data_IF_128012545603
#
_entry.id   IF_128012545603
#
_cell.length_a   1.000
_cell.length_b   1.000
_cell.length_c   1.000
_cell.angle_alpha   90.00
_cell.angle_beta   90.00
_cell.angle_gamma   90.00
#
_symmetry.space_group_name_H-M   'P 1'
#
loop_
_entity.id
_entity.type
_entity.pdbx_description
1 polymer ?
#
# COMPACT_ATOMS: atom_id res chain seq x y z
N UNK A 1 -50.33 2.22 -75.78
CA UNK A 1 -51.19 2.32 -74.90
C UNK A 1 -50.70 2.72 -73.72
N UNK A 2 -50.94 3.99 -72.26
CA UNK A 2 -51.43 4.64 -72.27
C UNK A 2 -50.74 6.14 -71.55
N UNK A 3 -51.06 7.26 -72.19
CA UNK A 3 -51.05 8.28 -70.92
C UNK A 3 -52.05 8.21 -69.90
N UNK A 4 -51.51 8.86 -68.80
CA UNK A 4 -51.82 9.81 -67.89
C UNK A 4 -51.89 10.14 -66.45
N UNK A 5 -51.00 11.52 -66.60
CA UNK A 5 -51.17 12.40 -65.22
C UNK A 5 -52.32 12.38 -64.65
N UNK A 6 -52.12 12.64 -62.75
CA UNK A 6 -52.59 13.91 -62.05
C UNK A 6 -52.21 13.69 -60.64
N UNK A 7 -51.77 15.03 -60.80
CA UNK A 7 -51.63 15.54 -59.07
C UNK A 7 -53.04 15.89 -58.18
N UNK A 8 -53.26 15.91 -57.43
CA UNK A 8 -53.76 17.31 -56.59
C UNK A 8 -53.32 16.57 -54.93
N UNK A 9 -53.23 18.04 -54.34
CA UNK A 9 -53.32 18.28 -53.14
C UNK A 9 -54.59 18.79 -52.03
N UNK A 10 -54.78 18.35 -51.09
CA UNK A 10 -55.81 19.20 -50.59
C UNK A 10 -55.56 19.20 -48.99
N UNK A 11 -55.60 20.83 -48.83
CA UNK A 11 -55.27 21.31 -47.48
C UNK A 11 -56.77 21.25 -46.79
N UNK A 12 -56.68 20.53 -45.08
CA UNK A 12 -57.99 20.70 -44.26
C UNK A 12 -57.45 21.05 -43.09
N UNK A 13 -57.60 22.45 -42.78
CA UNK A 13 -57.46 22.49 -41.27
C UNK A 13 -58.60 23.79 -40.68
N UNK A 14 -59.38 23.64 -39.69
CA UNK A 14 -58.60 23.19 -38.31
C UNK A 14 -60.07 22.93 -37.59
N UNK A 15 -59.49 22.33 -36.62
CA UNK A 15 -61.00 22.32 -35.15
C UNK A 15 -60.30 22.64 -33.90
N UNK A 16 -60.75 24.32 -33.62
CA UNK A 16 -60.71 24.84 -32.03
C UNK A 16 -60.97 23.78 -31.13
N UNK A 17 -60.13 23.38 -29.89
CA UNK A 17 -60.68 22.67 -28.64
C UNK A 17 -59.86 23.61 -27.55
N UNK A 18 -60.49 24.78 -27.04
CA UNK A 18 -60.43 25.63 -26.01
C UNK A 18 -60.51 24.55 -24.94
N UNK A 19 -59.34 24.22 -23.59
CA UNK A 19 -59.53 23.69 -22.40
C UNK A 19 -58.72 24.65 -21.74
N UNK A 20 -59.77 25.24 -20.74
CA UNK A 20 -58.61 26.15 -19.82
C UNK A 20 -57.35 25.48 -18.88
N UNK A 21 -56.17 26.77 -19.00
CA UNK A 21 -54.91 26.31 -17.84
C UNK A 21 -55.84 25.92 -16.68
N UNK A 22 -55.25 24.95 -16.64
CA UNK A 22 -54.86 24.57 -14.83
C UNK A 22 -53.23 24.69 -14.90
N UNK A 23 -53.38 25.84 -13.73
CA UNK A 23 -51.84 26.07 -13.34
C UNK A 23 -51.23 24.61 -12.86
N UNK A 24 -50.15 24.19 -13.47
CA UNK A 24 -49.40 23.18 -13.17
C UNK A 24 -48.32 23.66 -12.16
N UNK A 25 -48.12 24.06 -11.07
CA UNK A 25 -47.35 24.18 -9.90
C UNK A 25 -45.58 24.01 -10.13
N UNK A 26 -44.77 24.92 -10.47
CA UNK A 26 -43.61 24.67 -10.23
C UNK A 26 -42.78 24.31 -9.31
N UNK A 27 -43.16 22.57 -9.35
CA UNK A 27 -42.12 21.85 -8.39
C UNK A 27 -40.86 21.99 -8.41
N UNK A 28 -40.27 22.94 -7.60
CA UNK A 28 -39.14 23.32 -7.52
C UNK A 28 -38.22 22.42 -7.88
N UNK A 29 -37.29 22.87 -8.15
CA UNK A 29 -35.97 21.95 -8.11
C UNK A 29 -35.74 20.93 -6.47
N UNK A 30 -35.75 19.55 -6.65
CA UNK A 30 -35.46 18.77 -5.86
C UNK A 30 -33.90 19.14 -5.82
N UNK A 31 -33.85 19.76 -4.57
CA UNK A 31 -32.03 19.72 -4.06
C UNK A 31 -31.22 18.54 -4.41
N UNK A 32 -30.65 18.00 -4.87
CA UNK A 32 -29.16 17.68 -4.94
C UNK A 32 -27.91 18.41 -5.01
N UNK A 33 -27.21 18.57 -3.51
CA UNK A 33 -26.10 18.77 -3.74
C UNK A 33 -25.72 17.53 -3.73
N UNK A 34 -24.58 17.80 -5.23
CA UNK A 34 -24.18 17.17 -5.82
C UNK A 34 -22.89 16.71 -5.21
N UNK A 35 -22.46 15.24 -4.68
CA UNK A 35 -21.79 15.10 -3.81
C UNK A 35 -20.00 15.31 -4.14
N UNK A 36 -19.73 16.08 -3.09
CA UNK A 36 -18.48 16.74 -3.55
C UNK A 36 -17.11 15.34 -3.90
N UNK A 37 -17.22 14.31 -4.83
CA UNK A 37 -16.86 13.17 -5.78
C UNK A 37 -15.65 13.58 -6.62
N UNK A 38 -14.59 13.14 -6.44
CA UNK A 38 -13.45 13.30 -7.34
C UNK A 38 -13.77 11.67 -7.47
N UNK A 39 -13.63 11.75 -8.83
CA UNK A 39 -13.62 10.28 -9.87
C UNK A 39 -11.78 10.51 -10.73
N UNK A 40 -11.29 9.74 -10.69
CA UNK A 40 -10.46 9.46 -11.69
C UNK A 40 -10.24 7.94 -12.11
N UNK A 41 -10.24 8.10 -13.62
CA UNK A 41 -10.17 6.51 -14.30
C UNK A 41 -9.27 6.64 -15.63
N UNK A 42 -8.61 5.47 -15.32
CA UNK A 42 -7.29 5.20 -16.59
C UNK A 42 -7.91 4.02 -17.52
N UNK A 43 -7.89 3.67 -18.58
CA UNK A 43 -7.63 2.69 -19.60
C UNK A 43 -6.45 1.78 -19.53
N UNK A 44 -6.40 0.63 -19.77
CA UNK A 44 -5.21 -0.26 -19.86
C UNK A 44 -5.43 -1.58 -20.57
N UNK A 45 -5.72 -1.17 -22.09
CA UNK A 45 -6.06 -2.46 -23.19
C UNK A 45 -7.37 -2.51 -22.67
N UNK A 46 -7.96 -3.74 -22.50
CA UNK A 46 -9.69 -3.70 -22.24
C UNK A 46 -9.71 -3.80 -20.56
N UNK A 47 -8.77 -3.11 -19.60
CA UNK A 47 -9.33 -2.84 -18.29
C UNK A 47 -8.90 -1.36 -18.34
N UNK A 48 -10.24 -1.17 -17.31
CA UNK A 48 -10.80 0.31 -16.88
C UNK A 48 -11.12 -0.13 -15.24
N UNK A 49 -9.87 1.15 -15.06
CA UNK A 49 -9.52 1.36 -13.70
C UNK A 49 -10.35 2.82 -13.07
N UNK A 50 -10.86 2.57 -12.10
CA UNK A 50 -11.27 3.89 -11.24
C UNK A 50 -11.76 3.74 -10.04
N UNK A 51 -11.17 5.20 -9.78
CA UNK A 51 -10.84 5.53 -8.18
C UNK A 51 -11.90 6.24 -8.46
N UNK A 52 -12.69 6.23 -6.92
CA UNK A 52 -13.31 7.24 -6.27
C UNK A 52 -13.30 7.54 -4.64
N UNK A 53 -13.35 9.53 -4.80
CA UNK A 53 -13.43 9.83 -3.54
C UNK A 53 -14.78 10.03 -3.10
N UNK A 54 -15.57 10.32 -2.02
CA UNK A 54 -16.52 11.31 -1.69
C UNK A 54 -15.18 12.00 -0.26
N UNK A 55 -15.73 13.15 -0.70
CA UNK A 55 -15.35 14.01 0.05
C UNK A 55 -16.49 14.47 1.64
N UNK A 56 -17.68 14.71 1.15
CA UNK A 56 -18.52 14.44 2.45
C UNK A 56 -18.86 12.99 2.97
N UNK A 57 -18.64 11.72 2.40
CA UNK A 57 -19.13 10.71 3.30
C UNK A 57 -17.40 9.97 3.41
N UNK A 58 -16.15 10.84 3.01
CA UNK A 58 -14.92 10.54 3.56
C UNK A 58 -14.86 8.88 3.13
N UNK A 59 -15.48 7.96 2.09
CA UNK A 59 -15.71 7.07 1.34
C UNK A 59 -14.47 7.00 0.55
N UNK A 60 -13.41 5.92 -0.07
CA UNK A 60 -12.86 6.09 -0.87
C UNK A 60 -13.02 4.34 -1.87
N UNK A 61 -13.35 4.35 -2.98
CA UNK A 61 -13.46 3.32 -3.89
C UNK A 61 -12.50 3.07 -4.71
N UNK A 62 -12.27 1.72 -4.85
CA UNK A 62 -11.06 1.02 -6.14
C UNK A 62 -12.32 0.17 -7.32
N UNK A 63 -12.02 0.23 -8.53
CA UNK A 63 -13.23 -0.28 -9.06
C UNK A 63 -12.54 -0.59 -10.31
N UNK A 64 -12.04 -1.96 -10.97
CA UNK A 64 -11.01 -2.55 -11.87
C UNK A 64 -12.21 -3.21 -12.96
N UNK A 65 -12.64 -3.29 -13.90
CA UNK A 65 -13.17 -3.70 -14.83
C UNK A 65 -12.80 -4.10 -16.37
N UNK A 66 -12.63 -5.17 -16.77
CA UNK A 66 -12.48 -5.75 -18.03
C UNK A 66 -13.53 -6.13 -18.79
N UNK A 67 -13.59 -5.06 -20.26
CA UNK A 67 -14.44 -5.47 -20.95
C UNK A 67 -16.09 -4.79 -20.31
N UNK A 68 -16.18 -3.93 -19.27
CA UNK A 68 -17.12 -3.62 -18.73
C UNK A 68 -17.63 -4.87 -17.39
N UNK A 69 -17.16 -5.40 -17.39
CA UNK A 69 -16.90 -6.49 -16.64
C UNK A 69 -16.10 -6.38 -15.53
N UNK A 70 -17.19 -6.39 -13.85
CA UNK A 70 -16.38 -6.36 -12.63
C UNK A 70 -15.54 -7.11 -12.43
N UNK A 71 -14.09 -7.04 -12.22
CA UNK A 71 -13.35 -8.06 -11.93
C UNK A 71 -12.60 -8.16 -10.49
N UNK A 72 -12.59 -6.82 -10.19
CA UNK A 72 -12.42 -6.21 -8.58
C UNK A 72 -13.04 -5.19 -8.33
N UNK A 73 -13.53 -5.09 -6.77
CA UNK A 73 -13.89 -3.96 -6.16
C UNK A 73 -13.46 -3.71 -4.75
N UNK A 74 -13.35 -2.87 -4.05
CA UNK A 74 -12.68 -2.24 -2.88
C UNK A 74 -13.63 -0.94 -2.44
N UNK A 75 -14.29 -0.76 -1.18
CA UNK A 75 -15.08 0.09 -0.71
C UNK A 75 -14.53 0.11 0.49
N UNK A 76 -13.75 1.47 0.60
CA UNK A 76 -13.94 1.48 2.53
C UNK A 76 -13.84 3.15 3.38
N UNK A 77 -14.43 3.27 4.37
CA UNK A 77 -14.27 4.55 5.07
C UNK A 77 -13.20 5.24 5.20
N UNK A 78 -12.65 6.40 4.72
CA UNK A 78 -11.07 7.18 5.59
C UNK A 78 -10.39 6.47 5.00
N UNK A 79 -10.35 5.69 3.81
CA UNK A 79 -9.23 5.42 2.49
C UNK A 79 -9.31 6.80 1.45
N UNK A 80 -7.98 5.98 0.97
CA UNK A 80 -7.36 7.14 -0.44
C UNK A 80 -6.79 6.04 -1.01
N UNK A 81 -7.11 6.45 -2.82
CA UNK A 81 -6.60 5.50 -3.36
C UNK A 81 -5.58 6.30 -4.35
N UNK A 82 -4.28 5.81 -4.89
CA UNK A 82 -3.69 6.54 -5.94
C UNK A 82 -3.01 5.41 -7.15
N UNK A 83 -3.02 6.06 -8.23
CA UNK A 83 -2.23 5.20 -8.99
C UNK A 83 -0.94 5.35 -8.86
N UNK A 84 -0.42 3.86 -9.13
CA UNK A 84 1.16 3.73 -9.15
C UNK A 84 1.47 4.06 -7.45
N UNK A 85 2.95 3.79 -7.58
CA UNK A 85 3.49 3.82 -5.99
C UNK A 85 3.46 5.34 -5.87
N UNK A 86 2.40 5.70 -5.07
CA UNK A 86 2.40 6.92 -4.67
C UNK A 86 3.40 7.32 -3.29
N UNK A 87 4.00 8.25 -3.02
CA UNK A 87 4.69 8.02 -1.68
C UNK A 87 3.67 9.81 -0.99
N UNK A 88 3.43 10.12 0.33
CA UNK A 88 3.59 11.01 0.78
C UNK A 88 4.71 12.31 0.92
N UNK A 89 4.06 13.22 0.60
CA UNK A 89 4.72 14.76 0.45
C UNK A 89 5.56 15.03 -0.89
N UNK A 90 5.42 13.77 -1.98
CA UNK A 90 5.71 14.31 -2.80
C UNK A 90 4.79 14.81 -4.27
N UNK A 91 4.90 15.79 -4.79
CA UNK A 91 3.85 16.53 -5.29
C UNK A 91 3.74 16.15 -7.19
N UNK A 92 4.30 14.60 -7.44
CA UNK A 92 4.55 13.79 -8.15
C UNK A 92 3.79 12.50 -8.18
N UNK A 93 2.81 12.66 -8.78
CA UNK A 93 1.66 11.67 -9.08
C UNK A 93 2.81 10.91 -10.73
N UNK A 94 4.12 10.25 -10.20
CA UNK A 94 4.22 9.39 -11.47
C UNK A 94 3.70 8.24 -10.90
N UNK A 95 3.26 7.12 -11.97
CA UNK A 95 2.76 5.95 -12.30
C UNK A 95 3.56 5.78 -13.82
N UNK A 96 4.71 5.00 -13.31
CA UNK A 96 6.13 4.45 -14.20
C UNK A 96 5.31 3.60 -14.46
N UNK A 97 4.85 2.19 -13.82
CA UNK A 97 4.82 0.96 -13.54
C UNK A 97 3.51 0.65 -14.16
N UNK A 98 2.45 1.16 -13.67
CA UNK A 98 1.18 0.68 -14.35
C UNK A 98 0.95 0.48 -15.70
N UNK A 99 0.34 -0.52 -16.33
CA UNK A 99 0.33 -0.38 -17.63
C UNK A 99 1.67 -0.84 -18.84
N UNK A 100 2.91 -1.29 -17.33
CA UNK A 100 3.93 -2.05 -18.12
C UNK A 100 4.19 -3.45 -17.33
N UNK A 101 4.85 -4.24 -17.76
CA UNK A 101 5.40 -5.40 -17.09
C UNK A 101 6.50 -5.23 -16.04
N UNK A 102 5.91 -5.24 -14.92
CA UNK A 102 7.37 -5.84 -13.59
C UNK A 102 7.56 -6.82 -12.99
N UNK A 103 7.19 -7.50 -13.66
CA UNK A 103 6.93 -8.85 -13.09
C UNK A 103 7.88 -10.24 -14.34
N UNK A 104 8.49 -9.43 -15.04
CA UNK A 104 9.24 -10.02 -16.24
C UNK A 104 8.57 -11.37 -16.94
N UNK A 105 7.21 -10.90 -17.22
CA UNK A 105 6.26 -12.39 -17.97
C UNK A 105 5.57 -11.83 -19.01
N UNK A 106 5.82 -10.81 -19.38
CA UNK A 106 5.73 -10.46 -20.95
C UNK A 106 3.23 -9.78 -20.68
N UNK A 107 3.30 -9.99 -19.64
CA UNK A 107 1.89 -9.48 -19.72
C UNK A 107 1.65 -7.96 -18.82
N UNK A 108 0.87 -6.85 -19.16
CA UNK A 108 0.76 -5.42 -17.85
C UNK A 108 0.55 -5.99 -16.73
N UNK A 109 0.79 -4.94 -16.01
CA UNK A 109 0.39 -4.71 -14.43
C UNK A 109 -0.05 -3.52 -14.17
N UNK A 110 -0.48 -3.64 -13.00
CA UNK A 110 -1.13 -2.29 -12.64
C UNK A 110 -0.50 -1.94 -10.83
N UNK A 111 -0.65 -0.97 -10.47
CA UNK A 111 0.15 -0.77 -9.22
C UNK A 111 -0.85 0.65 -8.64
N UNK A 112 -1.34 0.05 -7.43
CA UNK A 112 -1.93 0.83 -6.69
C UNK A 112 -1.44 1.46 -4.96
N UNK A 113 -1.75 2.00 -4.60
CA UNK A 113 -1.57 2.93 -3.95
C UNK A 113 -2.70 3.04 -2.89
N UNK A 114 -2.89 2.24 -1.46
CA UNK A 114 -3.97 2.58 -0.77
C UNK A 114 -3.42 3.46 0.47
N UNK A 115 -4.08 4.42 1.22
CA UNK A 115 -3.65 5.18 2.17
C UNK A 115 -5.37 5.13 3.34
N UNK A 116 -4.69 4.79 4.07
CA UNK A 116 -5.58 5.28 5.29
C UNK A 116 -5.85 6.60 6.17
N UNK A 117 -6.96 7.52 6.24
CA UNK A 117 -6.40 8.29 7.01
C UNK A 117 -5.65 8.69 8.51
N UNK A 118 -5.56 9.47 9.42
CA UNK A 118 -4.83 9.28 10.43
C UNK A 118 -3.29 9.88 10.92
N UNK A 119 -3.20 9.94 12.04
CA UNK A 119 -1.84 10.66 12.51
C UNK A 119 -0.66 9.21 11.99
N UNK A 120 -0.87 8.29 11.86
CA UNK A 120 0.04 7.17 11.73
C UNK A 120 -0.86 6.07 10.90
N UNK A 121 -1.11 6.77 9.55
CA UNK A 121 -1.93 5.91 8.79
C UNK A 121 -1.12 5.32 8.08
N UNK A 122 -1.73 4.16 7.70
CA UNK A 122 -1.26 3.16 7.16
C UNK A 122 -1.03 3.01 5.26
N UNK A 123 -0.02 2.74 5.33
CA UNK A 123 0.12 2.26 3.55
C UNK A 123 0.32 0.88 2.92
N UNK A 124 -0.58 0.70 1.97
CA UNK A 124 -0.77 -0.45 1.58
C UNK A 124 -0.25 -0.32 -0.43
N UNK A 125 0.38 -1.18 -0.68
CA UNK A 125 0.50 -1.33 -2.21
C UNK A 125 0.11 -2.50 -2.88
N UNK A 126 -1.36 -2.67 -3.52
CA UNK A 126 -1.75 -3.70 -4.27
C UNK A 126 -0.78 -3.38 -5.93
N UNK A 127 -0.57 -4.61 -6.03
CA UNK A 127 -0.22 -5.19 -7.68
C UNK A 127 -0.87 -6.24 -7.81
N UNK A 128 -1.57 -5.73 -9.14
CA UNK A 128 -2.53 -6.68 -10.13
C UNK A 128 -1.34 -6.97 -11.79
N UNK A 129 -1.87 -7.84 -12.02
CA UNK A 129 -1.56 -8.45 -13.81
C UNK A 129 -3.08 -8.26 -14.03
N UNK A 130 -2.63 -7.40 -15.26
CA UNK A 130 -3.94 -6.81 -15.87
C UNK A 130 -3.76 -7.44 -17.24
N UNK A 131 -3.32 -8.46 -17.81
CA UNK A 131 -3.39 -8.81 -19.19
C UNK A 131 -4.09 -9.61 -19.83
N UNK A 132 -3.93 -10.59 -20.16
CA UNK A 132 -4.74 -11.75 -20.18
C UNK A 132 -5.76 -12.14 -19.60
N UNK A 133 -5.62 -12.37 -18.52
CA UNK A 133 -5.91 -12.69 -17.27
C UNK A 133 -6.07 -11.22 -16.02
N UNK A 134 -6.76 -11.31 -15.40
CA UNK A 134 -7.04 -10.48 -14.43
C UNK A 134 -6.67 -11.46 -12.91
N UNK A 135 -5.40 -11.25 -12.17
CA UNK A 135 -4.63 -11.28 -10.95
C UNK A 135 -4.59 -10.62 -10.30
N UNK A 136 -4.87 -10.46 -8.91
CA UNK A 136 -4.14 -9.68 -7.73
C UNK A 136 -3.21 -10.91 -7.24
N UNK A 137 -1.72 -10.47 -7.75
CA UNK A 137 -0.60 -10.97 -7.07
C UNK A 137 -0.28 -10.68 -6.01
N UNK A 138 -0.06 -9.08 -5.08
CA UNK A 138 -0.01 -9.04 -4.03
C UNK A 138 -0.80 -8.28 -3.28
N UNK A 139 -1.01 -7.65 -1.77
CA UNK A 139 -1.54 -6.70 -1.21
C UNK A 139 -0.26 -6.27 -0.16
N UNK A 140 1.03 -5.46 -0.50
CA UNK A 140 1.41 -5.25 0.94
C UNK A 140 0.73 -4.39 1.90
N UNK A 141 0.67 -4.60 3.40
CA UNK A 141 0.74 -3.27 4.21
C UNK A 141 1.89 -3.07 4.99
N UNK A 142 2.35 -1.95 4.67
CA UNK A 142 3.66 -1.31 5.38
C UNK A 142 3.21 -0.65 6.62
N UNK A 143 1.87 -1.05 7.23
CA UNK A 143 1.85 -0.18 8.42
C UNK A 143 2.24 1.36 8.60
N UNK A 144 2.97 1.95 9.45
CA UNK A 144 3.14 3.13 9.26
C UNK A 144 4.32 3.48 8.92
N UNK A 145 4.99 2.76 7.42
CA UNK A 145 5.73 3.13 7.04
C UNK A 145 6.04 3.47 5.30
N UNK A 146 6.67 4.27 4.40
CA UNK A 146 6.37 4.11 2.99
C UNK A 146 6.75 2.99 2.59
N UNK A 147 6.33 2.67 1.61
CA UNK A 147 6.80 1.60 0.26
C UNK A 147 7.14 2.34 -1.03
N UNK A 148 8.00 1.59 -1.35
CA UNK A 148 8.74 1.91 -3.15
C UNK A 148 8.86 0.71 -3.45
N UNK A 149 8.25 0.93 -4.78
CA UNK A 149 8.90 -0.03 -6.01
C UNK A 149 9.98 0.57 -6.94
N UNK A 150 11.22 0.07 -6.91
CA UNK A 150 11.93 -0.18 -7.05
C UNK A 150 12.90 -1.13 -7.88
N UNK A 151 13.71 -0.55 -9.02
CA UNK A 151 14.69 -2.31 -9.71
C UNK A 151 16.22 -1.84 -8.82
N UNK A 152 16.30 -2.55 -7.40
CA UNK A 152 17.15 -3.06 -6.78
C UNK A 152 18.52 -3.68 -7.06
N UNK A 153 18.08 -4.39 -8.50
CA UNK A 153 19.41 -5.29 -8.65
C UNK A 153 19.90 -5.21 -10.33
N UNK A 154 19.02 -4.59 -10.63
CA UNK A 154 19.43 -4.05 -11.97
C UNK A 154 18.44 -4.85 -13.63
N UNK A 155 17.83 -5.33 -12.83
CA UNK A 155 17.46 -7.31 -13.60
C UNK A 155 15.80 -6.50 -14.29
N UNK A 156 16.14 -4.93 -14.29
CA UNK A 156 14.63 -4.48 -15.08
C UNK A 156 13.12 -4.91 -13.82
N UNK A 157 12.82 -6.00 -12.92
CA UNK A 157 11.98 -6.59 -12.53
C UNK A 157 11.74 -5.23 -11.05
N UNK A 158 11.07 -4.87 -10.91
CA UNK A 158 11.30 -3.85 -9.38
C UNK A 158 11.03 -4.83 -8.20
N UNK A 159 11.73 -4.44 -7.16
CA UNK A 159 11.41 -4.78 -5.48
C UNK A 159 10.30 -3.87 -5.25
N UNK A 160 9.81 -4.38 -4.16
CA UNK A 160 9.14 -4.03 -3.30
C UNK A 160 9.85 -3.57 -1.82
N UNK A 161 10.15 -2.45 -1.53
CA UNK A 161 11.25 -2.20 -0.37
C UNK A 161 10.43 -1.53 0.88
N UNK A 162 10.41 -1.72 1.46
CA UNK A 162 9.51 -1.49 3.02
C UNK A 162 9.73 -1.56 3.90
N UNK A 163 9.30 -1.03 5.44
CA UNK A 163 9.32 -1.44 6.94
C UNK A 163 9.04 -1.92 7.31
N UNK A 164 9.03 -2.85 8.37
CA UNK A 164 8.10 -3.84 9.05
C UNK A 164 8.15 -3.17 10.58
N UNK A 165 7.07 -2.49 11.03
CA UNK A 165 6.67 -1.75 12.24
C UNK A 165 5.89 -2.63 13.29
N UNK A 166 6.33 -4.05 13.24
CA UNK A 166 6.16 -5.56 13.89
C UNK A 166 6.35 -4.40 16.10
N UNK A 167 6.97 -4.01 15.98
CA UNK A 167 7.38 -3.43 17.17
C UNK A 167 7.15 -1.94 17.58
N UNK A 168 6.43 -1.37 17.08
CA UNK A 168 5.44 -0.24 16.98
C UNK A 168 4.74 0.31 17.98
N UNK A 169 5.15 0.59 19.30
CA UNK A 169 4.42 0.69 20.35
C UNK A 169 4.58 -0.33 21.72
N UNK A 170 5.36 -1.23 21.13
CA UNK A 170 5.55 -2.50 22.23
C UNK A 170 6.76 -2.12 23.15
N UNK A 171 7.74 -1.69 23.05
CA UNK A 171 9.00 -0.57 23.81
C UNK A 171 9.53 0.48 24.24
N UNK A 172 8.68 1.15 22.91
CA UNK A 172 8.84 2.94 23.07
C UNK A 172 7.62 3.50 22.63
N UNK A 173 7.26 5.12 22.59
CA UNK A 173 6.18 5.35 21.48
C UNK A 173 6.96 5.41 20.09
N UNK A 174 5.55 5.34 19.35
CA UNK A 174 6.09 5.53 17.94
C UNK A 174 7.16 6.61 17.70
N UNK A 175 7.65 7.28 17.87
CA UNK A 175 8.38 8.58 17.39
C UNK A 175 9.94 7.39 18.04
N UNK A 176 9.81 6.94 18.54
CA UNK A 176 10.71 6.09 19.31
C UNK A 176 11.40 4.37 18.55
N UNK A 177 10.13 4.20 18.15
CA UNK A 177 10.19 2.62 17.80
C UNK A 177 10.64 2.53 16.21
N UNK A 178 11.16 1.63 16.11
CA UNK A 178 12.29 1.10 15.14
C UNK A 178 11.43 0.39 14.13
N UNK A 179 12.15 -0.17 13.18
CA UNK A 179 11.22 -0.78 12.01
C UNK A 179 12.64 -1.78 11.05
N UNK A 180 11.78 -2.74 10.87
CA UNK A 180 12.15 -4.23 9.99
C UNK A 180 12.68 -3.74 8.82
N UNK A 181 13.67 -3.44 8.05
CA UNK A 181 13.66 -2.68 6.61
C UNK A 181 13.46 -4.06 5.81
N UNK A 182 12.57 -4.48 4.76
CA UNK A 182 12.13 -5.66 4.08
C UNK A 182 11.86 -4.93 2.80
N UNK A 183 12.70 -6.35 1.61
CA UNK A 183 11.86 -6.15 0.78
C UNK A 183 11.57 -7.58 0.06
N UNK A 184 10.58 -7.45 -1.08
CA UNK A 184 9.82 -8.74 -1.93
C UNK A 184 10.37 -8.26 -3.35
N UNK A 185 10.91 -9.11 -3.54
CA UNK A 185 11.09 -9.92 -5.16
C UNK A 185 10.19 -10.58 -5.79
N UNK A 186 9.98 -10.35 -7.13
CA UNK A 186 8.91 -11.55 -7.67
C UNK A 186 9.72 -12.52 -8.04
N UNK A 187 9.46 -13.78 -7.88
CA UNK A 187 10.20 -14.92 -8.59
C UNK A 187 9.84 -15.68 -10.15
N UNK A 188 8.40 -14.83 -10.73
CA UNK A 188 8.43 -16.25 -11.98
C UNK A 188 6.58 -16.22 -11.73
N UNK A 189 6.16 -16.17 -9.88
CA UNK A 189 5.31 -16.68 -9.45
C UNK A 189 4.57 -15.87 -8.64
N UNK A 190 4.96 -15.74 -7.67
CA UNK A 190 4.77 -14.73 -6.28
C UNK A 190 5.83 -13.58 -5.90
N UNK A 191 5.42 -12.77 -4.81
CA UNK A 191 6.48 -12.29 -4.43
C UNK A 191 7.01 -13.03 -2.98
N UNK A 192 8.21 -12.93 -3.18
CA UNK A 192 9.13 -13.81 -1.54
C UNK A 192 10.24 -12.38 -1.25
N UNK A 193 10.35 -12.70 -0.21
CA UNK A 193 11.63 -12.26 0.57
C UNK A 193 12.65 -12.27 -0.14
N UNK A 194 13.67 -10.99 -0.66
CA UNK A 194 14.40 -11.11 -1.37
C UNK A 194 15.34 -10.42 -0.59
N UNK A 195 16.01 -12.27 -0.16
CA UNK A 195 17.50 -12.21 0.73
C UNK A 195 18.33 -12.03 0.57
N UNK A 196 18.83 -11.86 -0.89
CA UNK A 196 20.11 -11.58 -1.16
C UNK A 196 20.17 -10.05 -1.40
N UNK A 197 19.41 -8.91 -0.78
CA UNK A 197 19.26 -8.14 -1.12
C UNK A 197 19.25 -7.61 0.59
N UNK A 198 18.06 -8.11 1.43
CA UNK A 198 18.46 -7.73 2.90
C UNK A 198 19.72 -8.27 3.26
N UNK A 199 20.19 -9.43 3.36
CA UNK A 199 21.70 -9.90 3.99
C UNK A 199 22.76 -9.19 4.09
N UNK A 200 23.18 -9.01 5.05
CA UNK A 200 24.74 -8.04 5.42
C UNK A 200 25.24 -9.04 6.06
N UNK A 201 26.47 -9.28 5.88
CA UNK A 201 27.71 -9.45 6.93
C UNK A 201 27.29 -8.80 7.93
N UNK A 202 27.20 -10.24 9.14
CA UNK A 202 27.50 -10.11 10.45
C UNK A 202 28.46 -8.14 10.47
N UNK A 203 28.44 -7.53 11.46
CA UNK A 203 29.04 -5.99 12.09
C UNK A 203 30.48 -6.96 12.63
N UNK A 204 31.69 -6.35 12.31
CA UNK A 204 32.67 -6.77 13.23
C UNK A 204 33.14 -5.98 14.46
N UNK A 205 34.11 -6.59 15.14
CA UNK A 205 34.26 -6.49 16.48
C UNK A 205 34.22 -4.64 16.87
N UNK A 206 34.71 -4.00 15.67
CA UNK A 206 34.46 -2.34 16.31
C UNK A 206 33.16 -1.65 16.20
N UNK A 207 32.45 -2.18 15.45
CA UNK A 207 31.48 -1.87 15.00
C UNK A 207 30.37 -2.07 15.99
N UNK A 208 30.53 -3.18 16.53
CA UNK A 208 29.72 -4.06 18.10
C UNK A 208 30.14 -3.40 18.95
N UNK A 209 31.43 -2.75 19.22
CA UNK A 209 32.20 -1.88 20.36
C UNK A 209 31.29 -0.27 19.77
N UNK A 210 31.23 0.00 19.04
CA UNK A 210 30.81 1.24 18.97
C UNK A 210 29.62 1.65 19.08
N UNK A 211 28.91 0.87 18.31
CA UNK A 211 27.10 0.19 18.87
C UNK A 211 26.40 0.17 20.12
N UNK A 212 27.34 -0.94 20.94
CA UNK A 212 27.26 -0.96 22.20
C UNK A 212 27.37 0.51 23.38
N UNK A 213 28.90 0.82 22.80
CA UNK A 213 29.14 2.28 23.89
C UNK A 213 28.03 3.24 23.28
N UNK A 214 27.46 3.52 22.42
CA UNK A 214 26.15 4.67 21.85
C UNK A 214 25.04 3.64 22.82
N UNK A 215 24.38 3.07 23.03
CA UNK A 215 23.52 2.19 23.32
C UNK A 215 23.39 2.73 25.28
N UNK A 216 24.82 1.95 25.70
CA UNK A 216 25.20 2.62 27.15
C UNK A 216 25.43 4.02 27.73
N UNK A 217 25.74 5.01 26.20
CA UNK A 217 25.46 6.25 26.90
C UNK A 217 24.06 6.97 27.17
N UNK A 218 23.27 5.90 26.43
CA UNK A 218 21.50 7.07 26.32
C UNK A 218 20.99 6.00 26.96
N UNK A 219 21.26 4.60 27.43
CA UNK A 219 19.96 3.81 28.39
C UNK A 219 20.12 4.15 29.37
N UNK A 220 18.99 5.00 29.84
CA UNK A 220 18.48 5.11 31.57
C UNK A 220 18.05 3.66 32.19
N UNK A 221 18.38 3.23 33.08
CA UNK A 221 17.78 2.54 33.86
C UNK A 221 16.34 2.62 34.34
N UNK A 222 16.05 4.16 34.51
CA UNK A 222 14.95 4.58 34.87
C UNK A 222 13.67 4.99 34.30
N UNK A 223 14.18 5.56 33.08
CA UNK A 223 13.34 5.68 31.75
C UNK A 223 12.78 4.23 31.52
N UNK A 224 11.36 3.96 31.03
CA UNK A 224 10.21 3.10 31.00
C UNK A 224 10.45 2.36 29.65
N UNK A 225 11.26 3.24 28.63
CA UNK A 225 10.95 2.75 27.14
C UNK A 225 12.30 2.40 27.02
N UNK A 226 12.55 1.33 26.19
CA UNK A 226 13.62 0.95 25.54
C UNK A 226 14.02 1.97 24.63
N UNK A 227 15.43 2.40 24.47
CA UNK A 227 16.34 3.76 23.76
C UNK A 227 15.86 3.23 22.18
N UNK A 228 16.11 3.93 21.05
CA UNK A 228 16.19 3.70 19.71
C UNK A 228 17.04 3.41 19.48
N UNK A 229 18.29 3.47 19.93
CA UNK A 229 19.75 2.81 19.73
C UNK A 229 19.87 1.66 20.24
N UNK A 230 19.00 0.74 20.70
CA UNK A 230 19.01 -0.25 21.08
C UNK A 230 17.97 -1.47 20.48
N UNK A 231 16.89 -0.21 19.88
CA UNK A 231 15.81 -1.41 19.21
C UNK A 231 16.08 -1.34 17.91
N UNK A 232 16.96 -0.13 17.08
CA UNK A 232 17.43 -0.44 15.40
C UNK A 232 18.34 -1.13 15.81
N UNK A 233 19.36 -1.05 16.06
CA UNK A 233 20.46 -1.99 15.35
C UNK A 233 19.96 -3.98 15.70
N UNK A 234 18.75 -4.01 16.83
CA UNK A 234 18.38 -5.44 17.18
C UNK A 234 17.41 -5.63 15.94
N UNK A 235 16.21 -4.72 15.24
CA UNK A 235 15.89 -4.84 13.90
C UNK A 235 16.64 -5.20 12.98
N UNK A 236 17.80 -4.17 12.67
CA UNK A 236 18.53 -4.09 11.35
C UNK A 236 19.28 -5.59 11.44
N UNK A 237 20.04 -6.10 12.86
CA UNK A 237 20.10 -7.61 13.24
C UNK A 237 19.36 -8.45 12.47
N UNK A 238 18.38 -8.68 13.08
CA UNK A 238 17.51 -9.35 12.76
C UNK A 238 17.22 -9.80 11.45
N UNK A 239 16.65 -8.75 10.59
CA UNK A 239 16.16 -8.77 9.23
C UNK A 239 17.45 -9.17 8.42
N UNK A 240 18.29 -8.30 8.81
CA UNK A 240 19.55 -9.43 7.90
C UNK A 240 20.21 -10.68 8.46
N UNK A 241 19.00 -11.48 9.17
CA UNK A 241 19.80 -13.00 9.49
C UNK A 241 20.86 -13.06 10.88
N UNK A 242 20.75 -11.83 11.74
CA UNK A 242 21.66 -11.78 13.00
C UNK A 242 21.06 -11.79 14.05
N UNK A 243 19.89 -12.49 14.14
CA UNK A 243 18.73 -12.45 15.02
C UNK A 243 19.93 -12.81 16.76
N UNK A 244 20.38 -13.98 16.64
CA UNK A 244 21.12 -14.46 18.00
C UNK A 244 22.59 -13.16 18.54
N UNK A 245 23.16 -12.83 17.75
CA UNK A 245 23.37 -11.31 17.47
C UNK A 245 22.82 -10.07 18.10
N UNK A 246 21.47 -9.72 17.96
CA UNK A 246 20.71 -8.80 18.46
C UNK A 246 19.82 -8.99 19.65
N UNK A 247 19.98 -10.53 20.05
CA UNK A 247 19.80 -10.78 21.09
C UNK A 247 20.48 -10.67 22.42
N UNK A 248 22.17 -10.95 21.41
CA UNK A 248 23.49 -10.93 22.34
C UNK A 248 23.50 -9.04 22.59
N UNK A 249 23.52 -8.19 21.73
CA UNK A 249 23.67 -6.90 21.78
C UNK A 249 22.89 -6.57 23.01
N UNK A 250 21.06 -6.60 22.94
CA UNK A 250 20.47 -6.77 24.40
C UNK A 250 21.19 -7.07 25.54
N UNK A 251 21.85 -8.09 25.87
CA UNK A 251 22.43 -8.67 26.59
C UNK A 251 23.49 -8.22 27.29
N UNK A 252 24.08 -7.64 26.61
CA UNK A 252 25.52 -6.67 26.67
C UNK A 252 25.21 -5.07 27.08
N UNK A 253 23.93 -5.01 26.46
CA UNK A 253 23.87 -3.25 27.13
C UNK A 253 22.86 -2.99 27.73
N UNK A 254 21.81 -4.09 28.33
CA UNK A 254 21.04 -3.34 29.08
C UNK A 254 21.41 -3.20 30.55
N UNK A 255 21.09 -2.16 31.40
CA UNK A 255 21.22 -1.46 32.56
C UNK A 255 21.24 -2.66 33.30
N UNK A 256 22.03 -2.96 34.49
CA UNK A 256 22.88 -3.54 35.26
C UNK A 256 21.06 -3.49 36.41
N UNK A 257 21.44 -2.24 36.53
CA UNK A 257 20.05 -2.01 37.57
C UNK A 257 18.44 -2.10 36.89
N UNK A 258 18.48 -2.23 35.86
CA UNK A 258 17.16 -2.77 35.13
C UNK A 258 16.65 -4.15 35.19
N UNK A 259 15.36 -4.23 35.51
CA UNK A 259 14.80 -5.83 35.84
C UNK A 259 14.63 -5.93 34.28
N UNK A 260 14.35 -6.83 34.09
CA UNK A 260 13.54 -7.44 32.88
C UNK A 260 13.95 -8.24 31.12
N UNK A 261 15.04 -8.06 31.13
CA UNK A 261 15.91 -8.07 30.14
C UNK A 261 15.70 -9.72 29.50
N UNK A 262 15.32 -10.91 29.92
CA UNK A 262 14.69 -11.93 29.68
C UNK A 262 13.07 -11.79 29.30
N UNK A 263 12.60 -11.14 29.60
CA UNK A 263 10.77 -10.89 29.38
C UNK A 263 11.35 -9.78 28.26
N UNK A 264 11.98 -8.84 27.74
CA UNK A 264 11.88 -8.17 27.01
C UNK A 264 12.67 -8.73 25.29
N UNK A 265 12.99 -9.68 25.49
CA UNK A 265 13.99 -10.52 24.96
C UNK A 265 13.00 -11.29 24.21
N UNK A 266 11.94 -11.54 25.12
CA UNK A 266 10.95 -12.82 24.70
C UNK A 266 9.59 -11.89 24.20
N UNK A 267 9.65 -10.91 24.65
CA UNK A 267 8.77 -9.85 24.07
C UNK A 267 9.03 -9.70 22.78
N UNK A 268 10.36 -9.55 22.48
CA UNK A 268 10.76 -8.62 21.28
C UNK A 268 10.56 -9.89 20.07
N UNK A 269 10.96 -11.33 20.52
CA UNK A 269 10.93 -12.27 19.77
C UNK A 269 9.33 -12.51 19.21
N UNK A 270 8.15 -12.43 20.08
CA UNK A 270 7.00 -12.58 19.87
C UNK A 270 6.60 -11.03 18.76
N UNK A 271 7.07 -10.12 19.11
CA UNK A 271 6.90 -9.01 18.24
C UNK A 271 7.12 -9.89 16.95
N UNK A 272 8.13 -10.04 16.73
CA UNK A 272 8.57 -10.93 15.02
C UNK A 272 7.79 -12.29 15.01
N UNK A 273 7.51 -13.13 15.56
CA UNK A 273 6.58 -13.87 15.49
C UNK A 273 4.99 -13.59 14.75
N UNK A 274 4.52 -12.45 15.63
CA UNK A 274 3.63 -12.00 14.99
C UNK A 274 3.42 -10.98 13.78
N UNK A 275 4.55 -10.51 13.66
CA UNK A 275 4.89 -10.03 12.22
C UNK A 275 4.47 -10.65 10.93
N UNK A 276 3.33 -9.98 9.83
CA UNK A 276 3.10 -10.62 8.94
C UNK A 276 4.19 -11.03 8.03
N UNK A 277 5.31 -10.37 7.89
CA UNK A 277 6.51 -10.64 7.02
C UNK A 277 7.71 -11.43 7.69
N UNK A 278 7.57 -11.05 9.21
CA UNK A 278 9.07 -11.89 9.54
C UNK A 278 9.19 -13.33 9.40
N UNK A 279 7.86 -14.34 9.16
CA UNK A 279 7.86 -15.86 9.24
C UNK A 279 8.28 -16.41 8.22
N UNK A 280 7.95 -15.71 7.07
CA UNK A 280 8.30 -15.52 5.66
C UNK A 280 9.91 -15.57 5.39
N UNK A 281 10.16 -13.96 6.19
CA UNK A 281 11.47 -13.73 5.70
C UNK A 281 12.66 -15.02 6.66
N UNK A 282 12.51 -15.01 7.76
CA UNK A 282 12.78 -16.13 8.87
C UNK A 282 13.34 -17.60 8.05
N UNK A 283 12.30 -18.02 7.72
CA UNK A 283 12.44 -19.41 6.56
C UNK A 283 12.89 -19.00 5.99
N UNK A 284 12.78 -17.91 4.79
CA UNK A 284 13.86 -17.79 3.53
C UNK A 284 15.52 -17.46 4.11
N UNK A 285 15.87 -16.90 4.86
CA UNK A 285 16.97 -16.53 5.64
C UNK A 285 17.85 -18.66 6.07
N UNK A 286 16.92 -19.20 6.57
CA UNK A 286 17.63 -19.87 6.81
C UNK A 286 17.70 -21.38 6.00
N UNK A 287 16.96 -21.13 4.39
CA UNK A 287 17.37 -21.68 3.93
C UNK A 287 18.56 -21.45 2.91
N UNK A 288 18.99 -19.88 3.35
CA UNK A 288 20.35 -19.64 2.23
C UNK A 288 21.30 -19.65 2.95
N UNK A 289 21.40 -20.50 4.12
CA UNK A 289 22.32 -21.15 5.22
C UNK A 289 23.37 -22.12 5.18
#
# INVERSE_FOLDING_TARGET
>A
MKNLVRKNKFLVIPLLFSLQAIAASSVSASDQSAENIRVESKQFGDYRVTIFKSFDSYEGELLITKNSVQVFKEREFDVYYYFGNWIDGTDVETDPYSGKDITGNQEPDLVITKRTGGAHCCQFLYVFEIGKSFRHLLTVDAQSSDIYLKDLDGDKVPEIEFWDGSIDYRFASFASSSKGHFILKYNGKEYQPAVHLMRKPAPNKNEIKRIKSQIQKIFDPQYPEVPYELLEPMMNLSYCGHLDLALKLADETWPPKRPGIEKFKNDFRDALRESRYWKSLSEALAKAN
#
